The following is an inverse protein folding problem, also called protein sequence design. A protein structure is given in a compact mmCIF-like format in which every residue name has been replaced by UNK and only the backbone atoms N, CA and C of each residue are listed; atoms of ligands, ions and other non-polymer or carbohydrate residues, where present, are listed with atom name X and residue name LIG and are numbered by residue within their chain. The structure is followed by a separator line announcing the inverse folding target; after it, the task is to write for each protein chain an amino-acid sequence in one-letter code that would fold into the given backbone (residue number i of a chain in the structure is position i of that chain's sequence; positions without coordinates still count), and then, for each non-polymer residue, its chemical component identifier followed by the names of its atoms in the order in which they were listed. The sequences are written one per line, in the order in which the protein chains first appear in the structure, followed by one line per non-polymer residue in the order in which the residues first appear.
data_IF_212901205365
#
_entry.id   IF_212901205365
#
_cell.length_a   1.000
_cell.length_b   1.000
_cell.length_c   1.000
_cell.angle_alpha   90.00
_cell.angle_beta   90.00
_cell.angle_gamma   90.00
#
_symmetry.space_group_name_H-M   'P 1'
#
loop_
_entity.id
_entity.type
_entity.pdbx_description
1 polymer ?
#
# COMPACT_ATOMS: atom_id res chain seq x y z
N UNK A 1 16.61 53.19 -17.28
CA UNK A 1 17.23 51.72 -15.89
C UNK A 1 16.11 50.71 -16.34
N UNK A 2 16.69 49.76 -17.13
CA UNK A 2 16.21 48.41 -17.82
C UNK A 2 16.24 47.19 -16.90
N UNK A 3 15.63 47.02 -16.56
CA UNK A 3 15.97 45.86 -15.62
C UNK A 3 15.48 44.19 -16.16
N UNK A 4 16.47 44.15 -16.14
CA UNK A 4 16.60 42.53 -17.39
C UNK A 4 15.34 41.47 -16.67
N UNK A 5 14.38 40.79 -17.48
CA UNK A 5 13.54 39.35 -17.20
C UNK A 5 14.57 38.40 -17.42
N UNK A 6 15.21 37.74 -16.32
CA UNK A 6 16.01 36.16 -16.24
C UNK A 6 16.15 35.66 -14.92
N UNK A 7 15.43 34.77 -14.12
CA UNK A 7 16.01 33.46 -13.79
C UNK A 7 14.74 32.96 -12.99
N UNK A 8 13.22 32.68 -13.96
CA UNK A 8 12.10 32.03 -12.96
C UNK A 8 13.48 30.76 -13.03
N UNK A 9 13.57 29.66 -11.75
CA UNK A 9 14.19 28.94 -11.73
C UNK A 9 12.64 28.18 -10.92
N UNK A 10 12.35 27.12 -11.84
CA UNK A 10 11.06 26.59 -12.30
C UNK A 10 11.78 25.53 -11.39
N UNK A 11 11.73 25.68 -10.17
CA UNK A 11 12.05 23.77 -9.35
C UNK A 11 10.58 23.40 -9.14
N UNK A 12 10.03 22.34 -10.40
CA UNK A 12 9.24 21.34 -10.31
C UNK A 12 9.83 20.34 -9.39
N UNK A 13 9.62 20.28 -8.41
CA UNK A 13 9.69 18.93 -6.97
C UNK A 13 8.39 18.31 -7.88
N UNK A 14 8.86 17.44 -8.77
CA UNK A 14 7.82 15.96 -9.12
C UNK A 14 7.42 15.18 -7.65
N UNK A 15 6.43 14.92 -7.31
CA UNK A 15 6.21 14.65 -6.00
C UNK A 15 5.59 14.12 -6.55
N UNK A 16 7.01 12.51 -6.83
CA UNK A 16 6.03 11.12 -7.09
C UNK A 16 6.06 10.52 -5.66
N UNK A 17 4.92 9.82 -5.56
CA UNK A 17 4.32 9.55 -3.88
C UNK A 17 4.82 7.87 -3.91
N UNK A 18 5.88 7.49 -3.74
CA UNK A 18 6.15 5.83 -4.28
C UNK A 18 6.19 4.89 -2.70
N UNK A 19 4.81 4.20 -2.12
CA UNK A 19 4.76 3.27 -1.18
C UNK A 19 4.50 1.94 -1.48
N UNK A 20 5.04 0.87 -1.66
CA UNK A 20 4.70 -0.48 -2.02
C UNK A 20 4.60 -1.87 -1.03
N UNK A 21 3.54 -1.86 -0.92
CA UNK A 21 3.33 -3.62 0.02
C UNK A 21 3.97 -4.89 -0.51
N UNK A 22 5.20 -4.82 0.10
CA UNK A 22 6.08 -5.65 -0.76
C UNK A 22 5.36 -7.02 0.15
N UNK A 23 5.05 -7.62 0.77
CA UNK A 23 4.87 -8.76 1.41
C UNK A 23 3.53 -8.75 2.62
N UNK A 24 2.90 -9.69 2.44
CA UNK A 24 1.86 -9.99 3.97
C UNK A 24 2.97 -11.62 4.63
N UNK A 25 2.15 -11.01 5.52
CA UNK A 25 3.16 -11.97 6.88
C UNK A 25 2.04 -12.76 7.79
N UNK A 26 1.02 -13.94 7.31
CA UNK A 26 0.56 -14.45 7.90
C UNK A 26 1.02 -15.08 9.19
N UNK A 27 -0.28 -15.50 9.99
CA UNK A 27 -0.04 -15.64 11.68
C UNK A 27 -0.01 -17.14 11.32
N UNK A 28 -0.44 -17.62 10.29
CA UNK A 28 0.08 -19.07 10.27
C UNK A 28 1.66 -19.27 9.97
N UNK A 29 2.53 -18.14 9.72
CA UNK A 29 3.66 -18.27 9.60
C UNK A 29 4.31 -18.31 8.00
N UNK A 30 2.89 -18.47 6.77
CA UNK A 30 3.60 -18.54 5.62
C UNK A 30 3.26 -16.64 5.27
N UNK A 31 4.12 -16.54 4.83
CA UNK A 31 4.59 -15.09 3.74
C UNK A 31 4.45 -15.10 2.38
N UNK A 32 3.93 -14.04 1.83
CA UNK A 32 3.51 -13.94 0.62
C UNK A 32 3.53 -12.74 -0.19
N UNK A 33 4.38 -12.37 -1.36
CA UNK A 33 4.36 -11.25 -2.04
C UNK A 33 3.63 -10.24 -2.21
N UNK A 34 3.47 -9.47 -2.20
CA UNK A 34 2.34 -8.68 -2.49
C UNK A 34 1.62 -8.47 -3.98
N UNK A 35 0.77 -8.41 -4.35
CA UNK A 35 0.12 -8.90 -5.36
C UNK A 35 0.17 -7.71 -6.56
N UNK A 36 1.29 -6.45 -6.44
CA UNK A 36 1.54 -5.57 -7.63
C UNK A 36 2.62 -5.56 -7.22
N UNK A 37 3.64 -6.76 -6.84
CA UNK A 37 5.74 -7.09 -7.38
C UNK A 37 5.35 -7.59 -7.90
N UNK A 38 7.08 -7.02 -8.59
CA UNK A 38 7.19 -7.46 -10.06
C UNK A 38 8.45 -7.67 -9.88
N UNK A 39 9.21 -8.87 -10.32
CA UNK A 39 10.86 -9.21 -10.45
C UNK A 39 11.13 -8.40 -11.25
N UNK A 40 12.54 -8.06 -10.89
CA UNK A 40 13.46 -7.31 -12.15
C UNK A 40 13.23 -5.88 -11.51
N UNK A 41 12.50 -5.50 -10.60
CA UNK A 41 12.37 -3.71 -10.54
C UNK A 41 13.42 -3.70 -9.53
N UNK A 42 14.16 -2.82 -10.23
CA UNK A 42 15.20 -2.21 -9.01
C UNK A 42 15.43 -1.84 -7.53
N UNK A 43 15.97 -2.07 -6.89
CA UNK A 43 15.26 -1.88 -4.81
C UNK A 43 16.64 -0.81 -4.07
N UNK A 44 17.50 -0.76 -5.00
CA UNK A 44 19.37 0.03 -4.66
C UNK A 44 18.93 1.66 -5.17
N UNK A 45 18.04 2.04 -5.87
CA UNK A 45 17.34 3.69 -6.46
C UNK A 45 16.25 3.97 -5.67
N UNK A 46 15.73 5.43 -5.67
CA UNK A 46 14.46 6.07 -4.85
C UNK A 46 13.89 6.85 -6.01
N UNK A 47 14.14 6.88 -6.83
CA UNK A 47 13.76 7.76 -8.21
C UNK A 47 12.62 7.44 -9.24
N UNK A 48 11.92 7.91 -10.14
CA UNK A 48 10.76 7.25 -10.79
C UNK A 48 11.87 6.54 -12.01
N UNK A 49 13.11 7.59 -12.27
CA UNK A 49 14.07 7.41 -13.63
C UNK A 49 15.04 5.97 -13.40
N UNK A 50 14.74 5.57 -12.04
CA UNK A 50 16.01 4.25 -12.22
C UNK A 50 14.64 2.69 -12.45
N UNK A 51 12.95 4.00 -12.43
CA UNK A 51 12.11 2.08 -12.53
C UNK A 51 12.15 1.21 -10.84
N UNK A 52 12.86 2.06 -10.01
CA UNK A 52 12.15 1.30 -8.69
C UNK A 52 11.17 1.25 -8.39
N UNK A 53 9.85 2.18 -8.63
CA UNK A 53 8.36 2.41 -8.56
C UNK A 53 7.98 2.10 -9.79
N UNK A 54 8.00 0.80 -10.59
CA UNK A 54 7.23 0.24 -11.54
C UNK A 54 6.72 -0.40 -10.83
N UNK A 55 6.40 -1.37 -10.29
CA UNK A 55 5.89 -2.12 -9.35
C UNK A 55 4.95 -1.66 -7.78
N UNK A 56 4.97 -0.27 -7.86
CA UNK A 56 3.82 0.48 -6.88
C UNK A 56 2.44 0.45 -7.70
N UNK A 57 1.53 0.33 -7.42
CA UNK A 57 0.19 0.40 -7.29
C UNK A 57 -0.54 1.94 -7.58
N UNK A 58 -1.21 1.97 -8.75
CA UNK A 58 -1.60 4.08 -8.37
C UNK A 58 -2.84 3.11 -8.87
N UNK A 59 -3.51 3.79 -7.32
CA UNK A 59 -5.24 3.26 -7.38
C UNK A 59 -5.89 4.30 -6.92
N UNK A 60 -5.98 5.15 -8.42
CA UNK A 60 -7.08 6.34 -8.50
C UNK A 60 -8.37 5.82 -8.38
N UNK A 61 -9.67 6.25 -8.04
CA UNK A 61 -11.13 6.47 -8.23
C UNK A 61 -11.27 6.60 -9.42
N UNK A 62 -11.08 7.63 -10.08
CA UNK A 62 -11.23 7.98 -11.17
C UNK A 62 -10.60 6.99 -12.51
N UNK A 63 -9.46 6.27 -12.28
CA UNK A 63 -9.14 5.47 -13.17
C UNK A 63 -9.82 4.12 -13.11
N UNK A 64 -10.68 3.51 -11.67
CA UNK A 64 -11.32 2.64 -11.22
C UNK A 64 -12.62 2.59 -12.21
N UNK A 65 -13.06 3.61 -11.81
CA UNK A 65 -14.30 4.09 -12.89
C UNK A 65 -14.47 3.82 -14.20
N UNK A 66 -13.18 4.52 -15.16
CA UNK A 66 -13.21 4.83 -16.33
C UNK A 66 -12.61 2.99 -16.94
N UNK A 67 -12.64 2.29 -15.64
CA UNK A 67 -11.97 0.81 -16.41
C UNK A 67 -10.41 1.00 -16.31
N UNK A 68 -9.92 1.50 -16.59
CA UNK A 68 -8.10 1.99 -16.94
C UNK A 68 -7.21 1.28 -15.83
N UNK A 69 -7.86 1.12 -14.52
CA UNK A 69 -7.36 -0.14 -13.51
C UNK A 69 -8.58 -0.56 -12.82
N UNK A 70 -8.28 -1.87 -12.28
CA UNK A 70 -9.38 -2.46 -11.53
C UNK A 70 -9.02 -1.90 -9.72
N UNK A 71 -9.97 -2.58 -9.18
CA UNK A 71 -9.99 -2.12 -7.62
C UNK A 71 -8.54 -2.24 -7.02
N UNK A 72 -7.75 -3.18 -7.45
CA UNK A 72 -6.17 -3.31 -6.89
C UNK A 72 -5.43 -1.81 -7.41
N UNK A 73 -6.01 -1.18 -8.55
CA UNK A 73 -5.29 -0.32 -9.46
C UNK A 73 -4.18 -0.55 -10.33
N UNK A 74 -3.25 -0.39 -11.14
CA UNK A 74 -2.66 -0.34 -11.86
C UNK A 74 -0.96 -0.32 -11.79
N UNK A 75 0.02 -0.76 -12.31
CA UNK A 75 1.55 -0.50 -12.00
C UNK A 75 1.86 -0.28 -13.71
N UNK A 76 2.77 0.91 -13.60
CA UNK A 76 3.74 0.82 -14.84
C UNK A 76 4.53 -0.12 -15.59
N UNK A 77 5.00 -1.17 -14.33
CA UNK A 77 5.85 -2.67 -15.07
C UNK A 77 4.65 -3.54 -15.56
N UNK A 78 3.58 -3.59 -15.11
CA UNK A 78 2.68 -4.59 -15.87
C UNK A 78 1.14 -4.10 -16.55
N UNK A 79 0.60 -2.92 -15.87
CA UNK A 79 -0.33 -2.65 -15.83
C UNK A 79 -1.69 -2.91 -15.05
N UNK A 80 -2.95 -3.30 -15.34
CA UNK A 80 -3.91 -3.80 -14.09
C UNK A 80 -3.49 -5.35 -13.20
N UNK A 81 -3.57 -4.87 -12.19
CA UNK A 81 -3.57 -5.66 -10.88
C UNK A 81 -4.58 -6.62 -10.84
N UNK A 82 -4.41 -7.77 -11.17
CA UNK A 82 -5.19 -9.30 -10.95
C UNK A 82 -4.35 -9.97 -9.74
N UNK A 83 -5.02 -9.77 -8.77
CA UNK A 83 -4.78 -10.83 -7.28
C UNK A 83 -4.44 -12.38 -8.05
N UNK A 84 -5.27 -13.16 -8.87
CA UNK A 84 -5.12 -14.39 -9.57
C UNK A 84 -3.86 -14.71 -10.16
N UNK A 85 -3.02 -13.78 -10.94
CA UNK A 85 -1.70 -14.45 -10.97
C UNK A 85 -1.09 -14.39 -10.10
N UNK A 86 -0.66 -13.66 -8.86
CA UNK A 86 -0.01 -14.02 -7.54
C UNK A 86 -0.25 -14.65 -7.04
N UNK A 87 -1.83 -14.85 -6.84
CA UNK A 87 -2.27 -16.19 -5.84
C UNK A 87 -2.31 -16.95 -6.69
N UNK A 88 -2.38 -17.35 -7.90
CA UNK A 88 -2.15 -18.54 -9.01
C UNK A 88 -0.71 -19.45 -8.25
N UNK A 89 0.29 -18.02 -8.81
CA UNK A 89 1.59 -18.58 -8.75
C UNK A 89 2.13 -18.85 -7.76
N UNK A 90 1.82 -18.52 -6.02
CA UNK A 90 2.22 -18.59 -5.31
C UNK A 90 1.62 -20.12 -4.80
N UNK A 91 0.41 -20.34 -5.25
CA UNK A 91 0.00 -21.61 -5.00
C UNK A 91 0.25 -22.80 -6.12
N UNK A 92 1.37 -22.39 -6.84
CA UNK A 92 1.93 -23.76 -7.70
C UNK A 92 1.01 -23.61 -8.91
N UNK A 93 0.17 -22.69 -9.16
CA UNK A 93 -0.84 -23.08 -10.55
C UNK A 93 -0.33 -21.52 -11.27
N UNK A 94 -1.37 -21.78 -12.45
CA UNK A 94 -1.37 -20.60 -13.43
C UNK A 94 -0.12 -20.58 -14.39
N UNK A 95 0.13 -19.38 -14.34
CA UNK A 95 1.16 -18.62 -15.74
C UNK A 95 1.91 -17.70 -14.49
N UNK A 96 3.57 -17.85 -14.81
CA UNK A 96 4.44 -17.26 -13.73
C UNK A 96 4.10 -15.47 -14.06
N UNK A 97 3.97 -14.61 -12.86
CA UNK A 97 3.64 -13.26 -12.94
C UNK A 97 4.72 -12.49 -13.41
N UNK A 98 4.38 -11.65 -14.36
CA UNK A 98 5.20 -10.87 -14.87
C UNK A 98 6.28 -10.15 -14.24
N UNK A 99 7.28 -10.32 -15.18
CA UNK A 99 8.22 -9.48 -14.35
C UNK A 99 8.15 -7.32 -15.23
N UNK A 100 8.92 -7.17 -14.18
CA UNK A 100 8.80 -5.60 -14.83
C UNK A 100 9.39 -5.26 -15.80
N UNK A 101 7.88 -4.65 -16.92
CA UNK A 101 8.27 -4.46 -18.21
C UNK A 101 8.47 -3.24 -18.35
N UNK A 102 7.90 -2.00 -16.97
CA UNK A 102 8.19 -0.69 -16.86
C UNK A 102 9.38 0.02 -17.41
N UNK A 103 9.04 0.85 -18.45
CA UNK A 103 10.68 1.59 -19.21
C UNK A 103 11.26 2.70 -17.86
N UNK A 104 12.65 2.53 -17.39
CA UNK A 104 13.24 3.53 -16.96
C UNK A 104 12.50 5.17 -17.62
N UNK A 105 11.91 5.37 -16.39
CA UNK A 105 11.31 6.99 -16.55
C UNK A 105 10.06 7.02 -17.29
N UNK A 106 9.70 5.96 -17.57
CA UNK A 106 7.99 5.71 -17.92
C UNK A 106 6.89 6.11 -17.06
N UNK A 107 6.69 7.59 -17.00
CA UNK A 107 5.72 8.68 -16.25
C UNK A 107 4.78 8.50 -16.80
N UNK A 108 3.15 7.57 -16.01
CA UNK A 108 2.28 8.03 -16.35
C UNK A 108 1.81 9.43 -16.37
N UNK A 109 1.56 10.33 -17.92
CA UNK A 109 1.15 11.65 -17.46
C UNK A 109 0.85 11.71 -16.47
N UNK A 110 1.55 12.76 -15.38
CA UNK A 110 1.82 13.64 -14.44
C UNK A 110 0.13 14.62 -14.59
N UNK A 111 -0.67 15.06 -14.34
CA UNK A 111 -1.89 16.10 -14.31
C UNK A 111 -0.96 17.17 -13.89
N UNK A 112 -1.23 18.29 -14.58
CA UNK A 112 -0.20 19.23 -14.64
C UNK A 112 -1.34 20.12 -13.89
N UNK A 113 -1.40 20.06 -12.59
CA UNK A 113 -2.12 20.58 -11.83
C UNK A 113 -1.20 21.66 -11.05
N UNK A 114 -1.64 23.03 -11.60
CA UNK A 114 -0.96 24.33 -11.03
C UNK A 114 -1.93 24.66 -9.68
N UNK A 115 -0.48 23.85 -8.50
CA UNK A 115 -0.84 24.83 -7.30
C UNK A 115 -0.22 26.11 -6.86
N UNK A 116 -1.00 27.06 -6.72
CA UNK A 116 -0.52 28.52 -6.18
C UNK A 116 0.10 28.33 -5.02
N UNK A 117 1.40 28.40 -4.50
CA UNK A 117 2.01 29.02 -3.23
C UNK A 117 2.72 28.33 -1.77
N UNK A 118 2.22 26.63 -2.06
CA UNK A 118 2.54 26.57 -0.64
C UNK A 118 3.72 25.73 -0.56
N UNK A 119 4.96 26.04 -1.47
CA UNK A 119 6.64 25.50 -1.28
C UNK A 119 6.59 26.32 -0.24
N UNK A 120 7.25 27.55 -0.01
CA UNK A 120 7.93 28.25 1.17
C UNK A 120 7.67 28.17 2.66
N UNK A 121 6.50 27.53 2.57
CA UNK A 121 5.54 27.96 4.51
C UNK A 121 6.11 26.84 5.23
N UNK A 122 6.56 25.48 4.43
CA UNK A 122 7.66 23.99 5.06
C UNK A 122 8.89 24.37 5.74
N UNK A 123 9.46 25.57 5.36
CA UNK A 123 10.98 25.13 4.93
C UNK A 123 11.11 26.60 6.71
N UNK A 124 9.95 27.17 6.80
CA UNK A 124 9.96 28.30 7.54
C UNK A 124 9.66 28.16 8.56
N UNK A 125 8.92 27.28 9.25
CA UNK A 125 8.08 26.20 10.48
C UNK A 125 9.59 25.80 11.42
N UNK A 126 10.10 24.96 10.29
CA UNK A 126 10.87 23.92 10.85
C UNK A 126 12.50 24.73 11.44
N UNK A 127 13.01 25.86 11.02
CA UNK A 127 13.89 26.92 12.30
C UNK A 127 13.86 27.88 13.46
N UNK A 128 12.44 27.73 13.28
CA UNK A 128 11.52 28.76 14.58
C UNK A 128 11.04 28.24 15.13
N UNK A 129 11.45 27.45 16.05
CA UNK A 129 10.58 26.88 17.19
C UNK A 129 11.12 25.97 18.57
N UNK A 130 11.81 26.77 19.38
CA UNK A 130 12.62 26.24 20.87
C UNK A 130 11.59 25.58 21.68
N UNK A 131 12.74 24.75 21.72
CA UNK A 131 11.80 23.45 23.48
C UNK A 131 11.05 23.91 24.26
N UNK A 132 10.48 22.85 24.29
CA UNK A 132 9.72 22.31 25.40
C UNK A 132 8.16 21.29 25.60
N UNK A 133 8.16 20.28 26.20
CA UNK A 133 7.45 19.34 26.79
C UNK A 133 6.81 18.31 26.41
N UNK A 134 7.10 16.98 26.83
CA UNK A 134 6.51 16.22 27.23
C UNK A 134 5.63 15.32 26.84
N UNK A 135 5.33 14.24 26.55
CA UNK A 135 4.92 12.94 27.07
C UNK A 135 3.36 12.99 26.10
N UNK A 136 2.98 11.51 25.72
CA UNK A 136 2.15 10.81 25.26
C UNK A 136 1.89 10.14 23.90
N UNK A 137 2.25 8.65 23.69
CA UNK A 137 1.99 7.79 22.80
C UNK A 137 0.47 7.90 22.36
N UNK A 138 1.13 8.45 20.57
CA UNK A 138 0.24 7.79 19.92
C UNK A 138 1.23 8.91 18.12
N UNK A 139 1.01 8.20 17.24
CA UNK A 139 1.67 7.73 15.98
C UNK A 139 2.29 8.89 15.89
N UNK A 140 4.05 8.35 15.34
CA UNK A 140 4.92 9.27 15.07
C UNK A 140 4.58 10.22 14.15
N UNK A 141 4.02 11.43 14.59
CA UNK A 141 3.35 12.90 13.73
C UNK A 141 4.50 13.92 14.14
N UNK A 142 5.77 13.70 15.11
CA UNK A 142 6.55 14.44 15.04
C UNK A 142 8.08 14.44 14.37
N UNK A 143 9.24 15.46 14.97
CA UNK A 143 10.53 14.80 13.70
C UNK A 143 10.82 13.85 13.63
N UNK A 144 10.37 12.60 14.41
CA UNK A 144 11.18 11.17 14.18
C UNK A 144 10.31 10.56 13.05
N UNK A 145 9.10 11.10 12.37
CA UNK A 145 8.25 10.86 11.28
C UNK A 145 8.54 11.47 10.20
N UNK A 146 9.51 12.56 10.06
CA UNK A 146 9.92 13.43 9.41
C UNK A 146 11.44 12.53 9.15
N UNK A 147 12.13 12.25 10.11
CA UNK A 147 13.37 11.39 9.58
C UNK A 147 13.07 9.94 9.41
N UNK A 148 11.57 9.58 8.95
CA UNK A 148 11.38 7.91 8.74
C UNK A 148 11.47 6.97 9.76
N UNK A 149 11.68 7.66 11.30
CA UNK A 149 12.43 6.57 12.03
C UNK A 149 11.35 5.48 12.48
N UNK A 150 11.27 4.57 12.64
CA UNK A 150 10.79 2.78 12.74
C UNK A 150 10.73 1.45 11.54
N UNK A 151 11.57 2.59 10.97
CA UNK A 151 11.53 1.65 9.47
C UNK A 151 13.39 1.04 9.17
N UNK A 152 13.32 0.02 8.64
CA UNK A 152 14.44 -0.23 8.05
C UNK A 152 15.66 -0.03 6.50
N UNK A 153 16.23 0.29 6.41
CA UNK A 153 16.62 0.44 5.47
C UNK A 153 17.27 -0.02 4.58
N UNK A 154 16.83 -0.57 3.61
CA UNK A 154 16.99 -1.91 2.36
C UNK A 154 17.12 -1.34 1.37
N UNK A 155 18.90 -1.62 0.73
CA UNK A 155 18.72 -1.28 -0.53
C UNK A 155 19.77 -3.17 -0.69
N UNK A 156 19.04 -3.20 -1.82
CA UNK A 156 19.51 -4.97 -2.55
C UNK A 156 19.30 -5.00 -4.28
N UNK A 157 19.64 -6.19 -4.64
CA UNK A 157 19.81 -6.64 -5.99
C UNK A 157 18.08 -6.45 -6.30
N UNK A 158 17.82 -6.28 -7.58
CA UNK A 158 16.13 -6.00 -8.24
C UNK A 158 15.53 -7.41 -7.75
N UNK A 159 14.62 -6.65 -7.41
CA UNK A 159 13.56 -7.94 -6.80
C UNK A 159 13.27 -9.22 -7.56
N UNK A 160 13.25 -10.27 -6.85
CA UNK A 160 13.22 -11.27 -7.13
C UNK A 160 12.37 -12.27 -6.31
N UNK A 161 11.51 -11.82 -5.70
CA UNK A 161 10.81 -12.75 -3.72
C UNK A 161 9.88 -13.56 -4.71
N UNK A 162 9.23 -12.87 -6.06
CA UNK A 162 7.84 -13.18 -6.92
C UNK A 162 8.24 -14.84 -7.01
N UNK A 163 9.42 -15.10 -7.89
CA UNK A 163 9.76 -15.98 -8.06
C UNK A 163 10.55 -17.02 -7.08
N UNK A 164 11.28 -16.56 -6.47
CA UNK A 164 11.46 -17.18 -4.69
C UNK A 164 10.22 -18.05 -4.48
N UNK A 165 8.99 -17.15 -4.43
CA UNK A 165 7.53 -17.48 -3.45
C UNK A 165 6.46 -18.37 -4.39
N UNK A 166 6.96 -18.95 -5.88
CA UNK A 166 6.50 -19.67 -6.46
C UNK A 166 6.12 -20.99 -6.23
N UNK A 167 5.09 -21.94 -6.18
CA UNK A 167 4.39 -23.11 -5.54
C UNK A 167 4.98 -22.98 -3.63
N UNK A 168 5.23 -21.62 -2.83
CA UNK A 168 5.23 -22.36 -1.55
C UNK A 168 4.01 -21.98 -1.07
N UNK A 169 2.84 -21.70 -1.58
CA UNK A 169 1.34 -22.10 -1.32
C UNK A 169 0.74 -23.21 -0.93
N UNK A 170 1.74 -24.34 -2.13
CA UNK A 170 1.03 -25.57 -2.17
C UNK A 170 0.87 -26.49 -0.69
N UNK A 171 1.86 -26.33 0.01
CA UNK A 171 2.08 -26.94 1.24
C UNK A 171 1.01 -26.40 2.67
N UNK A 172 1.03 -25.12 2.70
CA UNK A 172 0.92 -24.44 4.20
C UNK A 172 -0.26 -23.28 3.74
N UNK A 173 -0.92 -23.15 2.06
CA UNK A 173 -1.83 -22.33 1.41
C UNK A 173 -1.42 -21.01 1.25
N UNK A 174 -2.32 -19.94 1.52
CA UNK A 174 -2.35 -18.47 1.99
C UNK A 174 -1.77 -18.18 3.22
N UNK A 175 -1.02 -16.88 3.30
CA UNK A 175 -0.73 -15.85 4.52
C UNK A 175 -2.50 -15.94 5.40
N UNK A 176 -2.77 -16.00 6.26
CA UNK A 176 -4.03 -15.82 7.38
C UNK A 176 -3.83 -14.36 8.09
N UNK A 177 -5.14 -13.69 8.06
CA UNK A 177 -5.36 -12.74 9.43
C UNK A 177 -4.37 -13.29 10.81
N UNK A 178 -4.48 -12.45 11.88
CA UNK A 178 -4.23 -13.09 13.12
C UNK A 178 -6.37 -13.36 13.58
N UNK A 179 -6.16 -13.94 14.68
CA UNK A 179 -7.46 -14.26 15.66
C UNK A 179 -8.53 -12.80 15.89
N UNK A 180 -8.03 -11.90 15.48
CA UNK A 180 -8.70 -10.68 16.02
C UNK A 180 -8.92 -10.24 14.62
N UNK A 181 -8.23 -10.52 13.46
CA UNK A 181 -8.49 -10.02 12.25
C UNK A 181 -7.66 -8.96 11.36
N UNK A 182 -6.63 -8.98 12.38
CA UNK A 182 -5.14 -8.08 11.95
C UNK A 182 -4.85 -8.43 10.67
N UNK A 183 -4.30 -8.00 10.00
CA UNK A 183 -3.33 -8.62 8.74
C UNK A 183 -2.26 -7.50 9.22
N UNK A 184 -0.92 -8.27 8.61
CA UNK A 184 0.43 -7.90 8.69
C UNK A 184 1.01 -7.68 7.49
N UNK A 185 1.57 -6.54 7.05
CA UNK A 185 2.39 -6.29 5.68
C UNK A 185 3.96 -5.55 5.71
N UNK A 186 4.39 -5.84 5.11
CA UNK A 186 5.72 -4.92 5.17
C UNK A 186 5.55 -3.84 4.19
N UNK A 187 5.41 -2.79 4.26
CA UNK A 187 5.32 -1.24 3.12
C UNK A 187 6.57 -1.24 3.24
N UNK A 188 7.22 -0.69 1.93
CA UNK A 188 8.35 -0.43 1.49
C UNK A 188 8.04 1.13 0.76
N UNK A 189 8.58 2.02 1.60
CA UNK A 189 8.58 3.92 1.35
C UNK A 189 10.03 3.78 0.41
N UNK A 190 9.76 3.81 -0.92
CA UNK A 190 10.44 3.94 -1.75
C UNK A 190 11.32 5.48 -1.53
N UNK A 191 10.91 6.78 -1.82
CA UNK A 191 10.98 8.17 -1.98
C UNK A 191 9.62 9.02 -0.58
N UNK A 192 10.25 10.34 -1.07
CA UNK A 192 9.64 11.06 0.09
C UNK A 192 8.17 11.12 0.39
N UNK A 193 7.33 11.23 -0.69
CA UNK A 193 6.10 11.54 -0.79
C UNK A 193 5.30 9.73 -0.69
N UNK A 194 6.27 8.66 -0.68
CA UNK A 194 5.60 7.55 -0.12
C UNK A 194 5.17 6.93 0.96
N UNK A 195 5.12 8.10 2.28
CA UNK A 195 4.67 7.93 3.61
C UNK A 195 2.89 7.90 3.27
N UNK A 196 3.11 7.59 4.79
CA UNK A 196 1.14 7.53 5.24
C UNK A 196 1.15 9.06 5.20
N UNK A 197 -0.16 9.09 5.57
CA UNK A 197 -0.99 8.33 6.21
C UNK A 197 -2.20 7.18 5.08
N UNK A 198 -1.82 6.24 5.34
CA UNK A 198 -2.36 5.76 4.31
C UNK A 198 -3.94 4.90 4.72
N UNK A 199 -4.93 4.84 3.88
CA UNK A 199 -6.36 4.16 3.85
C UNK A 199 -6.02 2.13 3.37
N UNK A 200 -7.35 2.04 4.11
CA UNK A 200 -7.04 0.48 3.29
C UNK A 200 -8.33 0.50 3.52
N UNK A 201 -8.64 -0.44 2.52
CA UNK A 201 -10.44 -1.73 2.38
C UNK A 201 -9.81 -2.78 2.17
N UNK A 202 -11.08 -3.39 2.34
CA UNK A 202 -10.74 -4.98 2.26
C UNK A 202 -11.93 -5.29 1.70
N UNK A 203 -11.27 -6.56 0.54
CA UNK A 203 -12.74 -7.31 -0.09
C UNK A 203 -12.45 -8.83 0.16
N UNK A 204 -14.08 -9.54 1.02
CA UNK A 204 -14.30 -10.66 1.65
C UNK A 204 -14.90 -11.37 0.54
N UNK A 205 -15.60 -11.23 -1.01
CA UNK A 205 -16.10 -11.53 -1.84
C UNK A 205 -15.56 -12.01 -3.19
N UNK A 206 -15.32 -11.12 -4.26
CA UNK A 206 -14.88 -10.88 -5.37
C UNK A 206 -13.80 -11.15 -5.64
N UNK A 207 -12.81 -11.39 -4.72
CA UNK A 207 -11.17 -11.40 -5.13
C UNK A 207 -10.18 -10.29 -5.63
N UNK A 208 -11.19 -9.04 -5.21
CA UNK A 208 -10.12 -7.84 -5.66
C UNK A 208 -11.14 -7.33 -6.99
N UNK A 209 -12.12 -7.99 -7.11
CA UNK A 209 -12.15 -7.67 -9.63
C UNK A 209 -13.59 -6.54 -9.06
N UNK A 210 -14.00 -6.27 -7.81
CA UNK A 210 -15.34 -5.40 -7.32
C UNK A 210 -15.17 -4.22 -6.80
N UNK A 211 -14.91 -3.44 -7.39
CA UNK A 211 -14.92 -2.09 -6.48
C UNK A 211 -15.83 -1.90 -5.08
N UNK A 212 -17.54 -2.13 -5.71
CA UNK A 212 -18.58 -2.20 -4.73
C UNK A 212 -18.37 -3.21 -3.03
N UNK A 213 -17.04 -4.22 -3.42
CA UNK A 213 -16.67 -5.40 -2.38
C UNK A 213 -16.03 -5.11 -1.58
N UNK A 214 -15.63 -3.83 -1.96
CA UNK A 214 -14.25 -2.96 -0.97
C UNK A 214 -14.75 -2.17 0.20
N UNK A 215 -14.26 -2.38 1.44
CA UNK A 215 -15.42 -2.05 2.58
C UNK A 215 -13.85 -1.20 4.00
N UNK A 216 -14.33 -0.34 4.02
CA UNK A 216 -12.84 0.44 4.73
C UNK A 216 -12.72 -0.48 6.14
N UNK A 217 -11.56 -0.49 5.59
CA UNK A 217 -10.62 -1.40 6.98
C UNK A 217 -9.89 -0.18 8.14
N UNK A 218 -9.68 -0.77 9.09
CA UNK A 218 -8.45 0.42 10.10
C UNK A 218 -7.33 0.13 10.05
N UNK A 219 -6.34 0.95 9.80
CA UNK A 219 -4.80 0.93 9.77
C UNK A 219 -4.63 1.15 11.08
N UNK A 220 -4.27 0.14 11.75
CA UNK A 220 -3.64 0.14 13.30
C UNK A 220 -1.99 0.41 13.21
N UNK A 221 -1.63 0.23 12.91
CA UNK A 221 0.17 0.78 12.57
C UNK A 221 0.39 1.36 11.38
N UNK A 222 0.57 2.62 11.07
CA UNK A 222 0.91 2.73 9.67
C UNK A 222 2.29 3.28 9.58
N UNK A 223 2.89 3.35 8.46
CA UNK A 223 3.79 4.68 7.65
C UNK A 223 4.01 5.71 8.83
N UNK A 224 5.13 6.12 9.45
CA UNK A 224 5.59 7.41 9.87
C UNK A 224 5.49 8.57 8.41
N UNK A 225 4.77 9.30 8.81
CA UNK A 225 4.85 10.59 7.79
C UNK A 225 3.99 11.65 8.29
N UNK A 226 4.64 13.16 8.25
CA UNK A 226 4.65 14.48 8.73
C UNK A 226 3.24 14.73 7.81
N UNK A 227 2.00 15.46 8.50
CA UNK A 227 1.35 16.47 7.97
C UNK A 227 0.42 15.32 7.48
N UNK A 228 -1.02 15.76 7.00
CA UNK A 228 -2.03 15.31 5.69
C UNK A 228 -1.24 14.53 4.68
N UNK A 229 0.15 15.06 4.16
CA UNK A 229 0.47 14.39 2.66
C UNK A 229 1.56 13.53 3.18
N UNK A 230 1.81 13.38 4.58
CA UNK A 230 2.76 11.60 4.49
C UNK A 230 3.81 12.39 3.89
N UNK A 231 4.77 13.76 4.19
CA UNK A 231 6.04 13.97 3.89
C UNK A 231 7.25 12.87 5.01
N UNK A 232 8.14 12.27 4.51
CA UNK A 232 9.19 11.74 4.98
C UNK A 232 10.43 11.78 4.58
N UNK A 233 11.43 11.85 5.14
CA UNK A 233 12.58 12.12 4.37
C UNK A 233 13.46 10.25 4.48
N UNK A 234 12.42 9.45 4.50
CA UNK A 234 13.42 8.16 4.47
C UNK A 234 13.10 8.28 2.76
N UNK A 235 13.82 7.23 2.59
CA UNK A 235 13.79 6.50 0.97
C UNK A 235 14.29 5.03 1.19
N UNK A 236 13.76 3.96 0.35
CA UNK A 236 14.06 2.64 0.01
C UNK A 236 14.01 2.26 1.87
N UNK A 237 12.87 2.34 2.64
CA UNK A 237 12.94 2.17 4.06
C UNK A 237 11.90 1.36 4.46
N UNK A 238 11.90 0.30 4.71
CA UNK A 238 10.80 -0.85 4.87
C UNK A 238 10.27 -0.49 6.51
N UNK A 239 8.91 -0.83 6.28
CA UNK A 239 8.27 -0.43 7.78
C UNK A 239 7.21 -1.37 7.73
N UNK A 240 6.80 -2.08 8.93
CA UNK A 240 5.61 -2.74 9.36
C UNK A 240 4.67 -2.48 9.34
N UNK A 241 3.54 -2.43 8.81
CA UNK A 241 2.13 -1.82 8.27
C UNK A 241 1.35 -3.09 9.20
N UNK A 242 0.48 -2.48 10.34
CA UNK A 242 -0.78 -3.84 10.49
C UNK A 242 -2.31 -3.04 10.08
N UNK A 243 -3.34 -4.03 9.70
CA UNK A 243 -4.47 -3.35 9.27
C UNK A 243 -5.76 -4.02 9.90
N UNK A 244 -6.52 -3.53 10.47
CA UNK A 244 -7.51 -4.53 10.93
C UNK A 244 -8.71 -4.37 10.13
N UNK A 245 -9.03 -5.85 10.17
CA UNK A 245 -10.17 -6.38 8.78
C UNK A 245 -11.48 -4.95 9.59
N UNK A 246 -12.65 -5.23 8.94
CA UNK A 246 -13.94 -4.98 8.90
C UNK A 246 -14.93 -5.49 9.92
N UNK A 247 -15.20 -5.47 10.96
CA UNK A 247 -16.31 -5.94 11.68
C UNK A 247 -17.31 -6.48 11.47
N UNK A 248 -17.40 -8.25 11.80
CA UNK A 248 -17.94 -8.62 11.04
C UNK A 248 -17.91 -9.21 9.37
N UNK A 249 -16.34 -9.06 8.71
CA UNK A 249 -16.22 -9.94 7.48
C UNK A 249 -15.51 -10.74 7.67
N UNK A 250 -16.21 -11.62 6.72
CA UNK A 250 -15.70 -13.43 6.37
C UNK A 250 -15.03 -13.16 4.73
N UNK A 251 -13.72 -13.76 4.90
CA UNK A 251 -13.40 -14.09 3.98
C UNK A 251 -13.96 -15.12 2.75
N UNK A 252 -14.90 -15.08 1.90
CA UNK A 252 -15.96 -15.88 1.49
C UNK A 252 -15.14 -16.16 -0.34
N UNK A 253 -14.28 -15.08 -1.01
CA UNK A 253 -14.07 -15.17 -1.97
C UNK A 253 -13.20 -16.37 -2.64
N UNK A 254 -13.39 -16.79 -4.15
CA UNK A 254 -12.45 -17.70 -4.38
C UNK A 254 -11.63 -16.69 -5.42
N UNK A 255 -10.07 -17.15 -5.57
CA UNK A 255 -8.96 -16.50 -6.21
C UNK A 255 -7.84 -17.32 -6.90
N UNK A 256 -7.89 -18.04 -8.00
CA UNK A 256 -6.99 -18.70 -9.06
C UNK A 256 -7.49 -20.13 -8.02
N UNK A 257 -8.70 -20.44 -8.33
CA UNK A 257 -8.65 -22.13 -7.21
C UNK A 257 -9.15 -21.97 -5.85
N UNK A 258 -8.37 -20.78 -5.30
CA UNK A 258 -8.43 -20.81 -3.77
C UNK A 258 -9.81 -20.25 -2.93
N UNK A 259 -10.33 -20.81 -2.20
CA UNK A 259 -11.17 -20.09 -1.55
C UNK A 259 -10.69 -19.52 -0.30
N UNK A 260 -11.72 -19.05 0.40
CA UNK A 260 -11.34 -18.56 1.92
C UNK A 260 -10.60 -17.39 1.77
N UNK A 261 -10.88 -16.56 0.52
CA UNK A 261 -9.41 -15.47 0.68
C UNK A 261 -10.42 -13.84 0.63
N UNK A 262 -9.33 -13.39 1.02
CA UNK A 262 -10.02 -11.93 1.44
C UNK A 262 -8.59 -10.72 0.32
N UNK A 263 -8.77 -10.24 -0.19
CA UNK A 263 -7.94 -9.06 -0.83
C UNK A 263 -8.30 -7.86 0.08
N UNK A 264 -6.90 -7.36 0.27
CA UNK A 264 -6.73 -6.04 0.87
C UNK A 264 -6.07 -4.88 0.02
N UNK A 265 -6.34 -3.75 -0.03
CA UNK A 265 -5.46 -2.64 -0.57
C UNK A 265 -5.41 -1.88 0.51
N UNK A 266 -4.23 -1.08 0.27
CA UNK A 266 -3.19 0.16 0.96
C UNK A 266 -3.58 1.09 -0.14
N UNK A 267 -3.24 2.67 0.31
CA UNK A 267 -3.19 3.36 -0.76
C UNK A 267 -3.04 4.82 0.26
N UNK A 268 -2.21 5.74 0.01
CA UNK A 268 -1.76 6.94 0.22
C UNK A 268 -2.35 8.19 -0.24
N UNK A 269 -2.64 9.02 0.54
CA UNK A 269 -2.99 10.52 0.18
C UNK A 269 -2.53 11.06 -0.97
N UNK A 270 -1.46 10.68 -1.35
CA UNK A 270 -0.92 11.49 -2.57
C UNK A 270 -1.52 12.08 -3.90
N UNK A 271 -1.45 13.13 -4.28
CA UNK A 271 -2.21 14.09 -5.20
C UNK A 271 -1.62 13.39 -6.55
N UNK A 272 -0.33 13.01 -6.81
CA UNK A 272 -0.03 12.32 -8.22
C UNK A 272 -0.51 10.93 -8.58
N UNK A 273 -1.61 10.38 -7.78
CA UNK A 273 -1.99 9.18 -7.58
C UNK A 273 -2.03 8.44 -5.76
N UNK A 274 -2.88 8.17 -5.53
CA UNK A 274 -3.08 7.51 -4.33
C UNK A 274 -2.23 6.39 -4.85
N UNK A 275 -1.34 5.82 -3.96
CA UNK A 275 -0.08 5.16 -4.35
C UNK A 275 -0.12 3.86 -3.25
N UNK A 276 0.21 2.79 -3.64
CA UNK A 276 0.04 1.74 -2.58
C UNK A 276 0.46 0.31 -2.79
N UNK A 277 -0.13 -0.70 -2.18
CA UNK A 277 -0.07 -1.73 -3.02
C UNK A 277 -1.40 -2.72 -2.39
N UNK A 278 -1.38 -3.99 -2.35
CA UNK A 278 -2.02 -5.03 -2.45
C UNK A 278 -1.82 -6.22 -1.44
N UNK A 279 -2.48 -7.27 -1.05
CA UNK A 279 -2.22 -8.17 -0.45
C UNK A 279 -3.80 -9.45 -0.60
N UNK A 280 -3.11 -10.38 -0.81
CA UNK A 280 -4.30 -11.52 -0.50
C UNK A 280 -3.62 -12.62 0.85
N UNK A 281 -4.92 -12.88 1.77
CA UNK A 281 -4.99 -13.73 2.74
C UNK A 281 -6.01 -14.20 2.90
N UNK A 282 -6.08 -15.11 3.74
CA UNK A 282 -7.28 -16.01 4.20
C UNK A 282 -7.48 -15.78 5.74
N UNK A 283 -8.90 -16.21 6.34
CA UNK A 283 -9.33 -16.42 7.25
C UNK A 283 -8.75 -17.87 8.57
N UNK A 284 -8.24 -17.82 9.85
CA UNK A 284 -8.53 -18.97 10.07
C UNK A 284 -9.46 -18.58 10.70
N UNK A 285 -9.91 -20.58 11.26
CA UNK A 285 -11.16 -20.70 11.81
C UNK A 285 -11.93 -20.10 13.14
N UNK A 286 -10.73 -19.86 14.06
CA UNK A 286 -11.12 -18.53 14.86
C UNK A 286 -11.82 -16.83 14.73
N UNK A 287 -11.09 -16.58 14.06
CA UNK A 287 -11.09 -15.17 12.92
C UNK A 287 -12.53 -15.29 12.48
N UNK A 288 -12.49 -16.15 11.59
CA UNK A 288 -13.88 -16.64 10.85
C UNK A 288 -15.44 -16.67 11.77
N UNK A 289 -14.85 -17.42 13.11
CA UNK A 289 -15.84 -17.57 14.26
C UNK A 289 -16.21 -16.33 14.65
N UNK A 290 -14.68 -15.28 14.72
CA UNK A 290 -15.22 -13.72 15.66
C UNK A 290 -15.88 -12.92 14.62
N UNK A 291 -15.94 -12.98 13.20
CA UNK A 291 -16.52 -12.09 12.21
C UNK A 291 -17.98 -12.47 12.54
N UNK A 292 -18.35 -13.96 12.47
CA UNK A 292 -19.90 -14.41 12.43
C UNK A 292 -20.54 -14.33 13.57
N UNK A 293 -19.98 -14.79 14.92
CA UNK A 293 -20.44 -13.92 16.46
C UNK A 293 -20.82 -12.83 16.45
N UNK A 294 -19.88 -11.69 15.68
CA UNK A 294 -20.33 -10.02 16.00
C UNK A 294 -21.40 -9.92 14.88
N UNK A 295 -21.72 -10.88 14.18
CA UNK A 295 -22.60 -10.49 12.88
C UNK A 295 -24.08 -11.01 13.29
N UNK A 296 -23.83 -12.24 14.12
CA UNK A 296 -25.12 -12.44 15.03
C UNK A 296 -25.74 -11.64 15.79
N UNK A 297 -24.49 -11.38 17.11
CA UNK A 297 -24.35 -10.00 17.58
C UNK A 297 -25.19 -8.91 17.66
N UNK A 298 -25.20 -8.39 16.50
CA UNK A 298 -26.03 -7.46 15.49
C UNK A 298 -27.09 -7.50 15.12
N UNK A 299 -27.32 -8.33 14.55
CA UNK A 299 -28.71 -9.04 14.51
C UNK A 299 -29.53 -8.68 15.79
N UNK A 300 -29.03 -9.81 16.77
CA UNK A 300 -29.95 -9.79 18.38
C UNK A 300 -30.11 -8.28 18.58
N UNK A 301 -29.17 -7.27 18.56
CA UNK A 301 -28.98 -6.21 19.26
C UNK A 301 -30.19 -5.32 18.60
N UNK A 302 -30.51 -6.09 17.11
CA UNK A 302 -30.93 -4.71 16.28
C UNK A 302 -32.80 -5.40 16.48
N UNK A 303 -32.52 -6.96 16.13
CA UNK A 303 -34.22 -7.50 16.76
C UNK A 303 -34.54 -7.44 17.94
N UNK A 304 -33.79 -7.31 19.04
CA UNK A 304 -34.15 -7.18 20.46
C UNK A 304 -34.58 -5.21 20.92
N UNK A 305 -34.79 -4.39 19.58
CA UNK A 305 -35.26 -3.12 19.54
C UNK A 305 -36.76 -2.59 19.05
N UNK A 306 -37.20 -4.01 18.49
CA UNK A 306 -38.43 -3.60 17.72
C UNK A 306 -39.46 -4.58 18.94
#
# INVERSE_FOLDING_TARGET
MHFSPALMLALAAAVSAHGVVTEVKGANGVTMPGLTIQDGTPRDCSSNGCGSQADTAIIRDREIASGKAGPLGRTQGNGIVDAAVMVGAFMGQGAAPPANNGASGSVGVEDNIQQPGQKRQFLGGLLGGGAGGAGGGAGATGIAGLLGGGGDKVNGPPEARVAAAVGQGASGGLPTCADDGTVTMTLRQINQDGAGPFTADVDGTSGGTDEAAMQPATVTQDVPGLGVQGISLATNTEFAMKVQMPAGMTCDATVAGVNNVCVMRVRNGAAAGPFGGSVAFTQGAAARKRAIAYRLKKRMEIGGRN
#
